data_IF_064824388417
#
_entry.id   IF_064824388417
#
_cell.length_a   1.000
_cell.length_b   1.000
_cell.length_c   1.000
_cell.angle_alpha   90.00
_cell.angle_beta   90.00
_cell.angle_gamma   90.00
#
_symmetry.space_group_name_H-M   'P 1'
#
loop_
_entity.id
_entity.type
_entity.pdbx_description
1 polymer ?
#
# COMPACT_ATOMS: atom_id res chain seq x y z
N UNK A 1 -8.36 -18.00 38.97
CA UNK A 1 -9.17 -16.79 38.11
C UNK A 1 -8.26 -15.30 37.60
N UNK A 2 -7.76 -14.79 38.72
CA UNK A 2 -6.79 -13.48 38.13
C UNK A 2 -5.69 -13.97 37.15
N UNK A 3 -4.67 -14.94 37.42
CA UNK A 3 -3.49 -15.24 36.63
C UNK A 3 -3.94 -15.38 35.13
N UNK A 4 -5.48 -16.39 34.85
CA UNK A 4 -6.03 -16.59 33.51
C UNK A 4 -6.83 -15.48 32.74
N UNK A 5 -7.18 -14.05 33.58
CA UNK A 5 -7.46 -13.30 33.29
C UNK A 5 -6.14 -12.35 33.06
N UNK A 6 -5.04 -12.45 33.32
CA UNK A 6 -3.39 -12.05 32.87
C UNK A 6 -3.12 -12.32 31.71
N UNK A 7 -3.20 -13.87 31.77
CA UNK A 7 -2.88 -14.87 30.74
C UNK A 7 -3.68 -13.91 29.23
N UNK A 8 -4.83 -14.22 29.61
CA UNK A 8 -5.41 -13.67 28.37
C UNK A 8 -5.42 -12.12 28.13
N UNK A 9 -5.19 -11.10 28.65
CA UNK A 9 -4.98 -9.29 28.65
C UNK A 9 -3.34 -9.86 28.23
N UNK A 10 -2.56 -11.01 28.20
CA UNK A 10 -1.36 -10.59 27.60
C UNK A 10 -0.71 -11.15 26.19
N UNK A 11 -1.96 -12.40 25.91
CA UNK A 11 -2.28 -12.73 24.59
C UNK A 11 -2.96 -11.49 24.12
N UNK A 12 -3.82 -11.08 24.31
CA UNK A 12 -4.61 -10.19 23.27
C UNK A 12 -3.46 -8.91 23.14
N UNK A 13 -2.95 -8.47 24.24
CA UNK A 13 -1.54 -7.88 23.73
C UNK A 13 -0.21 -7.80 22.52
N UNK A 14 -0.06 -9.19 22.93
CA UNK A 14 0.68 -9.80 21.98
C UNK A 14 0.21 -10.64 20.44
N UNK A 15 -1.41 -10.39 20.49
CA UNK A 15 -2.27 -10.96 18.99
C UNK A 15 -2.97 -9.19 18.16
N UNK A 16 -2.62 -8.08 19.61
CA UNK A 16 -2.64 -6.66 18.57
C UNK A 16 -1.65 -6.73 17.65
N UNK A 17 -1.63 -6.71 15.75
CA UNK A 17 -0.94 -6.04 15.40
C UNK A 17 0.15 -5.18 16.40
N UNK A 18 1.65 -5.16 15.50
CA UNK A 18 2.27 -4.29 16.00
C UNK A 18 1.66 -2.94 15.74
N UNK A 19 1.76 -1.63 16.81
CA UNK A 19 1.67 -0.24 16.15
C UNK A 19 2.29 -0.27 14.67
N UNK A 20 1.82 -0.84 13.82
CA UNK A 20 2.08 -0.07 12.18
C UNK A 20 2.17 1.10 12.30
N UNK A 21 3.56 1.75 12.69
CA UNK A 21 3.37 3.56 12.27
C UNK A 21 2.03 3.92 11.49
N UNK A 22 1.47 4.41 12.03
CA UNK A 22 -0.12 4.52 11.03
C UNK A 22 0.50 6.45 10.61
N UNK A 23 0.54 6.43 9.52
CA UNK A 23 1.58 7.40 8.71
C UNK A 23 0.64 7.80 8.06
N UNK A 24 -0.80 7.89 8.51
CA UNK A 24 -2.04 8.71 7.80
C UNK A 24 -3.03 8.31 9.00
N UNK A 25 -3.46 10.13 9.55
CA UNK A 25 -4.38 10.47 9.77
C UNK A 25 -6.01 10.14 8.99
N UNK A 26 -7.17 9.66 10.02
CA UNK A 26 -8.75 9.75 9.01
C UNK A 26 -8.74 10.77 8.25
N UNK A 27 -7.87 11.83 7.94
CA UNK A 27 -8.46 13.21 7.44
C UNK A 27 -7.55 12.67 5.75
N UNK A 28 -6.43 11.74 5.75
CA UNK A 28 -6.10 11.89 4.02
C UNK A 28 -6.94 10.95 3.23
N UNK A 29 -7.30 10.06 3.96
CA UNK A 29 -8.65 9.19 3.22
C UNK A 29 -9.67 9.78 3.01
N UNK A 30 -10.23 11.20 4.16
CA UNK A 30 -11.16 11.93 3.79
C UNK A 30 -11.00 12.85 2.57
N UNK A 31 -9.25 13.55 2.58
CA UNK A 31 -8.79 13.71 1.22
C UNK A 31 -9.03 13.72 -0.16
N UNK A 32 -8.69 12.18 -0.05
CA UNK A 32 -8.53 11.42 -0.99
C UNK A 32 -9.93 11.42 -2.22
N UNK A 33 -10.96 11.66 -1.11
CA UNK A 33 -12.26 11.23 -2.06
C UNK A 33 -12.93 12.79 -2.27
N UNK A 34 -12.33 14.10 -1.40
CA UNK A 34 -12.60 15.04 -2.03
C UNK A 34 -12.07 15.53 -3.66
N UNK A 35 -11.06 15.13 -3.46
CA UNK A 35 -9.98 15.66 -4.32
C UNK A 35 -10.62 14.28 -5.78
N UNK A 36 -10.82 13.19 -5.22
CA UNK A 36 -11.28 12.50 -6.50
C UNK A 36 -12.48 13.18 -6.77
N UNK A 37 -13.46 13.75 -6.12
CA UNK A 37 -14.60 14.40 -6.64
C UNK A 37 -14.26 15.90 -7.35
N UNK A 38 -13.66 16.27 -6.80
CA UNK A 38 -13.17 17.59 -7.75
C UNK A 38 -12.12 17.13 -9.22
N UNK A 39 -11.73 15.96 -9.01
CA UNK A 39 -11.35 15.52 -10.48
C UNK A 39 -11.96 15.00 -11.74
N UNK A 40 -12.67 14.11 -10.64
CA UNK A 40 -14.00 13.97 -11.66
C UNK A 40 -15.05 14.97 -11.78
N UNK A 41 -15.17 16.10 -12.27
CA UNK A 41 -15.84 16.90 -12.30
C UNK A 41 -15.06 17.90 -13.78
N UNK A 42 -13.95 17.93 -14.04
CA UNK A 42 -13.19 17.53 -15.53
C UNK A 42 -13.66 17.15 -16.31
N UNK A 43 -14.34 15.93 -15.84
CA UNK A 43 -15.06 14.59 -17.28
C UNK A 43 -15.84 14.97 -17.49
N UNK A 44 -16.13 15.89 -18.13
CA UNK A 44 -17.60 16.24 -18.65
C UNK A 44 -17.81 15.51 -19.95
N UNK A 45 -16.89 15.44 -21.05
CA UNK A 45 -17.40 14.82 -22.05
C UNK A 45 -15.62 14.22 -22.80
N UNK A 46 -14.79 13.29 -22.00
CA UNK A 46 -13.96 13.08 -22.04
C UNK A 46 -13.61 11.95 -22.83
N UNK A 47 -12.61 12.42 -23.22
CA UNK A 47 -11.79 11.43 -24.95
C UNK A 47 -10.72 10.32 -23.91
N UNK A 48 -10.66 9.53 -24.19
CA UNK A 48 -10.07 8.43 -23.69
C UNK A 48 -8.52 8.63 -23.94
N UNK A 49 -7.96 8.44 -22.79
CA UNK A 49 -6.39 8.91 -23.11
C UNK A 49 -5.60 10.23 -22.67
N UNK A 50 -6.81 11.32 -22.86
CA UNK A 50 -6.80 12.73 -22.37
C UNK A 50 -7.12 12.79 -21.00
N UNK A 51 -5.53 13.65 -20.35
CA UNK A 51 -5.29 13.99 -19.47
C UNK A 51 -5.96 15.61 -18.83
N UNK A 52 -6.91 15.60 -18.01
CA UNK A 52 -7.98 16.75 -17.99
C UNK A 52 -7.34 17.14 -16.64
N UNK A 53 -6.46 18.40 -16.55
CA UNK A 53 -6.32 19.01 -15.45
C UNK A 53 -7.58 19.68 -14.98
N UNK A 54 -7.49 19.31 -13.23
CA UNK A 54 -8.89 19.54 -12.55
C UNK A 54 -8.48 20.90 -11.49
N UNK A 55 -7.39 20.96 -11.11
CA UNK A 55 -6.58 21.64 -10.19
C UNK A 55 -7.24 23.56 -9.97
N UNK A 56 -7.54 23.77 -11.01
CA UNK A 56 -8.95 25.08 -11.26
C UNK A 56 -10.23 25.05 -10.49
N UNK A 57 -10.32 23.91 -10.14
CA UNK A 57 -11.68 23.50 -9.95
C UNK A 57 -11.84 23.87 -8.43
N UNK A 58 -10.49 23.47 -7.37
CA UNK A 58 -10.64 23.25 -6.22
C UNK A 58 -10.61 24.55 -5.50
N UNK A 59 -11.35 24.44 -4.43
CA UNK A 59 -11.37 25.57 -3.31
C UNK A 59 -10.05 26.28 -2.76
N UNK A 60 -10.14 27.50 -2.28
CA UNK A 60 -9.09 28.36 -1.95
C UNK A 60 -8.40 27.52 -0.58
N UNK A 61 -9.00 27.06 0.10
CA UNK A 61 -8.55 25.73 1.18
C UNK A 61 -7.37 25.04 0.72
N UNK A 62 -7.19 24.34 -0.67
CA UNK A 62 -6.28 23.26 -1.50
C UNK A 62 -5.14 23.93 -2.09
N UNK A 63 -4.86 25.53 -1.76
CA UNK A 63 -3.95 26.26 -2.64
C UNK A 63 -2.54 25.14 -2.44
N UNK A 64 -1.91 25.28 -3.72
CA UNK A 64 -0.62 24.14 -3.58
C UNK A 64 -0.77 23.22 -3.76
N UNK A 65 -1.83 22.49 -4.31
CA UNK A 65 -2.77 21.14 -4.16
C UNK A 65 -3.00 21.25 -5.52
N UNK A 66 -2.18 20.23 -6.67
CA UNK A 66 -2.77 19.93 -7.79
C UNK A 66 -3.13 18.51 -8.27
N UNK A 67 -4.37 18.69 -8.71
CA UNK A 67 -5.54 17.37 -9.40
C UNK A 67 -5.75 17.58 -10.92
N UNK A 68 -5.34 16.39 -11.41
CA UNK A 68 -6.01 15.62 -12.73
C UNK A 68 -6.21 14.75 -13.04
N UNK A 69 -7.12 14.14 -13.93
CA UNK A 69 -8.13 12.71 -14.15
C UNK A 69 -7.90 12.22 -15.45
N UNK A 70 -7.45 11.46 -15.76
CA UNK A 70 -7.69 10.56 -16.92
C UNK A 70 -8.58 9.19 -17.04
N UNK A 71 -9.34 9.22 -17.84
CA UNK A 71 -9.75 8.40 -18.39
C UNK A 71 -9.73 7.28 -18.99
N UNK A 72 -9.54 5.88 -18.92
CA UNK A 72 -8.96 4.59 -19.70
C UNK A 72 -9.67 3.34 -20.10
N UNK A 73 -9.64 2.96 -20.95
CA UNK A 73 -10.41 1.49 -21.09
C UNK A 73 -9.12 0.27 -20.45
N UNK A 74 -9.69 0.11 -19.85
CA UNK A 74 -8.64 -1.15 -18.79
C UNK A 74 -7.75 -2.24 -19.89
N UNK A 75 -8.64 -2.77 -20.59
CA UNK A 75 -7.36 -2.90 -21.71
C UNK A 75 -6.91 -2.71 -22.48
N UNK A 76 -7.12 -0.97 -22.44
CA UNK A 76 -5.82 -0.42 -23.44
C UNK A 76 -4.88 0.14 -22.21
N UNK A 77 -5.14 0.19 -21.00
CA UNK A 77 -4.04 0.44 -19.81
C UNK A 77 -2.95 -1.09 -19.77
N UNK A 78 -3.97 -1.61 -19.58
CA UNK A 78 -3.40 -3.66 -19.77
C UNK A 78 -1.87 -3.42 -20.87
N UNK A 79 -2.69 -3.15 -21.92
CA UNK A 79 -1.81 -3.30 -23.08
C UNK A 79 -0.64 -2.86 -23.42
N UNK A 80 -1.13 -1.18 -23.21
CA UNK A 80 -0.23 0.00 -24.00
C UNK A 80 0.50 0.95 -22.65
N UNK A 81 -0.28 0.67 -21.18
CA UNK A 81 0.61 1.55 -20.17
C UNK A 81 -0.04 2.91 -20.58
N UNK A 82 0.72 4.44 -19.96
CA UNK A 82 0.13 5.33 -20.11
C UNK A 82 1.89 5.92 -20.85
N UNK A 83 1.22 6.24 -22.33
CA UNK A 83 2.83 7.16 -22.84
C UNK A 83 2.25 8.52 -23.52
N UNK A 84 3.67 9.53 -22.96
CA UNK A 84 4.97 8.75 -22.46
C UNK A 84 4.67 8.59 -21.24
N UNK A 85 3.73 9.72 -20.31
CA UNK A 85 3.84 9.66 -18.86
C UNK A 85 2.26 10.23 -18.39
N UNK A 86 1.83 9.58 -17.60
CA UNK A 86 0.58 10.48 -16.69
C UNK A 86 1.40 11.72 -15.46
N UNK A 87 1.61 12.86 -15.78
CA UNK A 87 2.86 13.88 -14.95
C UNK A 87 3.82 13.05 -14.64
N UNK A 88 4.47 13.15 -13.55
CA UNK A 88 5.10 12.40 -13.02
C UNK A 88 5.25 11.28 -13.24
N UNK A 89 4.31 10.63 -13.40
CA UNK A 89 4.16 9.10 -13.39
C UNK A 89 4.10 7.90 -14.82
N UNK A 90 5.32 6.99 -14.88
CA UNK A 90 5.50 6.52 -15.65
C UNK A 90 4.79 4.97 -16.05
N UNK A 91 3.43 5.21 -15.99
CA UNK A 91 2.77 3.61 -16.01
C UNK A 91 2.87 2.57 -17.19
N UNK A 92 3.66 1.45 -17.21
CA UNK A 92 4.31 0.91 -17.95
C UNK A 92 3.29 -0.13 -18.26
N UNK A 93 3.33 -0.91 -18.90
CA UNK A 93 2.20 -2.21 -19.79
C UNK A 93 1.92 -2.96 -18.66
N UNK A 94 1.00 -4.16 -18.87
CA UNK A 94 0.44 -5.14 -18.02
C UNK A 94 0.17 -4.09 -16.41
N UNK A 95 0.15 -3.20 -16.36
CA UNK A 95 -1.27 -2.97 -15.42
C UNK A 95 -2.61 -3.33 -14.89
N UNK A 96 -2.85 -3.44 -14.38
CA UNK A 96 -4.07 -4.45 -14.06
C UNK A 96 -4.84 -3.91 -12.73
N UNK A 97 -6.10 -3.89 -13.00
CA UNK A 97 -6.79 -3.06 -11.86
C UNK A 97 -7.71 -4.89 -11.66
N UNK A 98 -8.24 -4.58 -10.10
CA UNK A 98 -9.33 -5.59 -9.33
C UNK A 98 -10.29 -4.66 -8.62
N UNK A 99 -11.44 -5.22 -8.48
CA UNK A 99 -11.97 -5.72 -9.43
C UNK A 99 -12.17 -4.68 -10.77
N UNK A 100 -12.07 -5.74 -12.39
CA UNK A 100 -12.54 -5.77 -13.19
C UNK A 100 -13.26 -4.34 -13.66
N UNK A 101 -12.70 -3.48 -14.65
CA UNK A 101 -14.02 -2.38 -15.01
C UNK A 101 -14.35 -2.49 -16.32
N UNK A 102 -15.13 -2.04 -17.03
CA UNK A 102 -14.40 -1.28 -18.80
C UNK A 102 -13.89 -0.39 -19.01
N UNK A 103 -13.91 1.05 -17.74
CA UNK A 103 -13.47 2.02 -17.72
C UNK A 103 -12.83 2.43 -16.17
N UNK A 104 -11.56 2.97 -16.49
CA UNK A 104 -11.70 3.26 -15.19
C UNK A 104 -10.91 4.53 -15.38
N UNK A 105 -11.05 5.77 -14.17
CA UNK A 105 -10.28 6.90 -13.80
C UNK A 105 -8.94 6.53 -13.25
N UNK A 106 -7.81 7.56 -13.20
CA UNK A 106 -6.87 7.52 -12.76
C UNK A 106 -6.56 8.68 -11.91
N UNK A 107 -6.97 9.14 -10.98
CA UNK A 107 -6.53 10.46 -10.13
C UNK A 107 -5.68 10.90 -9.88
N UNK A 108 -4.66 11.59 -10.34
CA UNK A 108 -3.57 11.85 -10.20
C UNK A 108 -3.36 13.22 -9.26
N UNK A 109 -2.83 13.38 -7.66
CA UNK A 109 -2.80 14.43 -6.72
C UNK A 109 -0.90 14.83 -6.68
N UNK A 110 -1.26 16.38 -6.44
CA UNK A 110 0.04 16.64 -5.87
C UNK A 110 -0.06 17.42 -4.73
N UNK A 111 0.42 17.00 -3.39
CA UNK A 111 -0.15 17.93 -2.24
C UNK A 111 0.77 18.93 -1.84
N UNK A 112 1.70 19.06 -2.68
CA UNK A 112 2.83 20.34 -2.54
C UNK A 112 3.17 20.21 -0.87
N UNK A 113 2.97 21.32 -0.77
CA UNK A 113 2.94 22.26 0.67
C UNK A 113 2.11 20.88 1.98
N UNK A 114 1.01 20.50 1.72
CA UNK A 114 0.26 19.74 2.26
C UNK A 114 0.75 18.33 2.72
N UNK A 115 1.99 17.94 2.12
CA UNK A 115 2.58 17.04 2.55
C UNK A 115 3.01 16.18 4.03
N UNK A 116 3.28 17.23 4.69
CA UNK A 116 3.48 16.69 6.11
C UNK A 116 2.49 16.64 6.84
N UNK A 117 1.40 17.79 6.83
CA UNK A 117 0.00 17.55 7.13
C UNK A 117 -0.96 16.06 6.82
N UNK A 118 -0.49 15.67 5.78
CA UNK A 118 -1.95 14.21 5.55
C UNK A 118 -0.79 13.02 5.93
N UNK A 119 0.41 13.52 5.42
CA UNK A 119 1.40 12.07 5.45
C UNK A 119 2.34 12.28 6.92
N UNK A 120 2.14 12.56 7.96
CA UNK A 120 3.42 12.88 8.92
C UNK A 120 4.10 11.71 9.09
N UNK A 121 5.09 12.19 8.87
CA UNK A 121 6.29 11.01 9.30
C UNK A 121 7.67 11.36 10.16
N UNK A 122 7.38 10.38 11.18
CA UNK A 122 8.57 11.28 12.06
C UNK A 122 9.91 10.76 11.60
N UNK A 123 10.78 11.53 12.27
CA UNK A 123 12.18 10.93 12.09
C UNK A 123 12.79 11.25 10.29
N UNK A 124 11.71 11.93 9.66
CA UNK A 124 12.04 12.30 8.32
C UNK A 124 11.57 13.04 7.56
N UNK A 125 12.18 14.34 6.44
CA UNK A 125 12.33 15.54 6.12
C UNK A 125 11.51 15.25 4.78
N UNK A 126 10.61 15.53 4.39
CA UNK A 126 9.92 15.95 3.07
C UNK A 126 11.19 16.64 1.96
N UNK A 127 11.69 15.97 1.08
CA UNK A 127 12.53 16.47 0.16
C UNK A 127 11.81 16.77 -1.41
N UNK A 128 10.82 15.85 -1.60
CA UNK A 128 9.30 16.27 -2.62
C UNK A 128 8.45 16.41 -2.43
N UNK A 129 7.27 16.80 -2.37
CA UNK A 129 5.60 16.86 -2.52
C UNK A 129 5.46 15.49 -2.31
N UNK A 130 4.13 15.22 -1.68
CA UNK A 130 3.49 13.73 -1.61
C UNK A 130 2.84 13.76 -3.21
N UNK A 131 2.89 12.66 -3.91
CA UNK A 131 2.00 12.59 -5.37
C UNK A 131 1.04 10.96 -4.69
N UNK A 132 -0.07 11.29 -5.42
CA UNK A 132 -1.15 10.16 -5.44
C UNK A 132 -1.24 9.67 -7.07
N UNK A 133 -1.66 8.39 -7.03
CA UNK A 133 -2.34 7.76 -8.14
C UNK A 133 -2.81 6.82 -7.37
N UNK A 134 -3.97 7.47 -7.68
CA UNK A 134 -5.56 6.56 -7.38
C UNK A 134 -6.34 6.37 -8.32
N UNK A 135 -6.74 5.06 -8.49
CA UNK A 135 -7.79 4.44 -9.71
C UNK A 135 -9.41 3.86 -9.25
N UNK A 136 -10.08 4.38 -10.01
CA UNK A 136 -11.45 4.33 -10.16
C UNK A 136 -12.53 3.79 -11.02
N UNK A 137 -13.55 3.44 -10.66
CA UNK A 137 -14.57 2.88 -11.67
C UNK A 137 -14.71 4.03 -12.49
N UNK A 138 -14.34 4.12 -13.94
CA UNK A 138 -14.78 5.24 -14.78
C UNK A 138 -16.24 4.56 -15.68
N UNK A 139 -17.15 4.31 -15.06
CA UNK A 139 -18.30 3.56 -16.20
C UNK A 139 -19.28 4.76 -15.73
N UNK A 140 -19.69 5.50 -14.59
CA UNK A 140 -20.42 6.42 -14.06
C UNK A 140 -19.38 7.77 -13.36
N UNK A 141 -19.65 8.84 -14.18
CA UNK A 141 -18.47 9.74 -13.61
C UNK A 141 -19.35 10.80 -13.18
N UNK A 142 -20.88 10.84 -12.91
CA UNK A 142 -21.80 11.22 -11.81
C UNK A 142 -21.78 10.68 -10.45
N UNK A 143 -21.23 9.72 -10.27
CA UNK A 143 -20.74 8.74 -9.01
C UNK A 143 -20.55 9.38 -7.60
N UNK A 144 -20.59 9.54 -6.78
CA UNK A 144 -20.33 9.72 -5.55
C UNK A 144 -19.66 8.37 -5.16
N UNK A 145 -18.89 9.16 -3.64
CA UNK A 145 -18.32 8.29 -2.82
C UNK A 145 -17.56 6.57 -3.55
N UNK A 146 -17.04 6.95 -4.74
CA UNK A 146 -16.66 5.61 -5.47
C UNK A 146 -15.19 4.85 -4.50
N UNK A 147 -15.39 3.33 -4.41
CA UNK A 147 -14.51 2.76 -3.76
C UNK A 147 -12.74 3.05 -4.87
N UNK A 148 -12.04 2.99 -3.70
CA UNK A 148 -10.73 2.59 -5.24
C UNK A 148 -10.67 2.07 -5.67
N UNK A 149 -10.00 1.11 -6.98
CA UNK A 149 -9.82 -0.08 -7.14
C UNK A 149 -8.43 -0.48 -7.08
N UNK A 150 -7.83 -1.26 -6.85
CA UNK A 150 -6.92 -1.90 -6.46
C UNK A 150 -6.09 -2.21 -7.78
N UNK A 151 -4.70 -1.25 -7.75
CA UNK A 151 -4.31 -1.60 -9.41
C UNK A 151 -2.67 -2.05 -9.31
N UNK A 152 -2.13 -2.70 -10.05
CA UNK A 152 -1.03 -3.88 -9.93
C UNK A 152 -0.43 -3.68 -11.27
N UNK A 153 1.17 -3.51 -11.10
CA UNK A 153 1.85 -3.42 -12.30
C UNK A 153 2.74 -4.81 -12.18
N UNK A 154 2.53 -6.08 -12.89
CA UNK A 154 2.95 -7.36 -13.11
C UNK A 154 4.55 -7.18 -13.16
N UNK A 155 4.74 -6.80 -14.30
CA UNK A 155 5.83 -7.10 -15.27
C UNK A 155 7.28 -5.94 -14.72
N UNK A 156 6.48 -4.56 -15.25
CA UNK A 156 7.74 -3.64 -14.88
C UNK A 156 6.99 -2.70 -13.79
N UNK A 157 7.48 -2.22 -12.64
CA UNK A 157 6.95 -1.07 -11.52
C UNK A 157 6.67 0.30 -12.29
N UNK A 158 5.43 1.07 -11.89
CA UNK A 158 5.58 2.44 -12.33
C UNK A 158 6.56 2.87 -11.64
N UNK A 159 7.02 3.67 -12.63
CA UNK A 159 8.43 4.74 -12.19
C UNK A 159 7.56 6.21 -11.59
N UNK A 160 7.63 6.75 -10.80
CA UNK A 160 7.61 7.98 -10.26
C UNK A 160 8.86 8.92 -10.49
N UNK A 161 8.59 9.99 -11.11
CA UNK A 161 9.96 10.92 -11.81
C UNK A 161 9.80 12.62 -10.59
N UNK A 162 10.22 12.80 -9.79
CA UNK A 162 9.96 13.93 -9.09
C UNK A 162 10.70 14.96 -10.02
N UNK A 163 9.68 15.82 -10.12
CA UNK A 163 10.76 17.18 -10.81
C UNK A 163 11.22 17.98 -9.95
N UNK A 164 10.70 18.19 -8.46
CA UNK A 164 11.69 19.35 -7.73
C UNK A 164 11.52 18.26 -6.78
N UNK A 165 12.93 17.97 -6.22
CA UNK A 165 13.75 17.27 -5.43
C UNK A 165 14.93 18.45 -4.28
N UNK A 166 14.28 18.69 -3.09
CA UNK A 166 14.85 19.59 -2.70
C UNK A 166 16.64 18.61 -2.07
N UNK A 167 17.60 19.20 -2.15
CA UNK A 167 18.95 19.09 -1.65
C UNK A 167 18.75 18.71 -0.13
N UNK A 168 19.17 17.46 -0.10
CA UNK A 168 19.04 16.43 1.30
C UNK A 168 19.74 17.05 1.94
N UNK A 169 19.87 17.11 3.42
CA UNK A 169 20.75 17.13 4.64
C UNK A 169 22.40 16.89 4.61
N UNK A 170 23.67 17.22 4.64
CA UNK A 170 24.63 16.51 4.61
C UNK A 170 25.06 15.44 5.35
N UNK A 171 25.00 14.53 5.06
CA UNK A 171 24.97 12.59 5.65
C UNK A 171 23.71 12.20 5.98
N UNK A 172 22.57 13.19 5.08
CA UNK A 172 21.25 12.33 5.21
C UNK A 172 21.21 11.01 4.29
N UNK A 173 20.75 10.20 4.70
CA UNK A 173 20.45 9.25 4.10
C UNK A 173 18.71 9.21 3.15
N UNK A 174 18.60 9.30 1.83
CA UNK A 174 17.85 9.26 0.88
C UNK A 174 16.99 8.47 1.08
N UNK A 175 15.52 8.28 0.63
CA UNK A 175 14.78 7.05 0.69
C UNK A 175 13.69 7.28 0.07
N UNK A 176 12.86 6.56 -0.98
CA UNK A 176 11.62 6.49 -1.17
C UNK A 176 10.67 5.70 -0.22
N UNK A 177 9.83 6.60 -0.52
CA UNK A 177 8.72 6.91 0.83
C UNK A 177 6.94 6.20 -0.36
N UNK A 178 6.98 4.94 0.19
CA UNK A 178 5.26 4.84 -0.15
C UNK A 178 4.13 4.83 0.75
N UNK A 179 2.91 5.01 0.39
CA UNK A 179 1.76 4.69 1.42
C UNK A 179 1.01 3.77 0.95
N UNK A 180 0.38 2.81 1.20
CA UNK A 180 -0.55 1.81 0.81
C UNK A 180 -1.64 2.96 0.97
N UNK A 181 -3.05 2.14 0.41
CA UNK A 181 -4.34 2.59 0.62
C UNK A 181 -4.77 2.87 2.17
N UNK A 182 -4.27 1.67 3.10
CA UNK A 182 -4.50 1.73 4.22
C UNK A 182 -3.70 2.69 5.24
N UNK A 183 -2.89 3.37 4.91
CA UNK A 183 -1.71 4.84 5.32
C UNK A 183 -0.85 3.67 5.86
N UNK A 184 -0.04 2.54 5.60
CA UNK A 184 1.11 1.80 6.04
C UNK A 184 2.34 2.67 5.23
N UNK A 185 3.44 3.15 5.67
CA UNK A 185 4.08 3.73 4.47
C UNK A 185 5.40 2.70 4.90
N UNK A 186 5.89 2.43 3.57
CA UNK A 186 7.42 1.30 3.37
C UNK A 186 8.06 2.48 2.73
N UNK A 187 9.30 1.85 3.07
CA UNK A 187 10.61 2.47 2.21
C UNK A 187 11.32 1.56 1.20
N UNK A 188 11.64 2.32 0.22
CA UNK A 188 12.87 1.99 -0.42
C UNK A 188 13.50 2.84 -1.52
N UNK A 189 14.58 2.15 -1.79
CA UNK A 189 15.60 3.19 -2.58
C UNK A 189 15.60 4.37 -3.23
N UNK A 190 15.89 5.46 -3.71
CA UNK A 190 15.87 6.47 -4.32
C UNK A 190 16.69 6.08 -5.76
N UNK A 191 15.82 6.22 -7.25
CA UNK A 191 17.06 5.83 -8.39
C UNK A 191 17.23 7.37 -9.25
N UNK A 192 18.36 7.44 -9.58
CA UNK A 192 18.80 8.50 -10.16
C UNK A 192 18.54 9.61 -9.49
N UNK A 193 18.59 9.64 -7.73
CA UNK A 193 18.34 10.87 -7.39
C UNK A 193 16.88 11.39 -7.32
N UNK A 194 16.09 11.18 -8.00
CA UNK A 194 15.16 11.73 -7.85
C UNK A 194 13.59 10.56 -8.55
N UNK A 195 13.94 9.78 -8.31
CA UNK A 195 12.66 8.42 -9.08
C UNK A 195 12.86 7.68 -8.50
N UNK A 196 11.21 6.94 -7.99
CA UNK A 196 11.03 6.45 -7.04
C UNK A 196 10.41 5.09 -7.84
N UNK A 197 9.76 3.57 -7.64
CA UNK A 197 9.45 3.08 -8.04
C UNK A 197 8.41 2.19 -7.26
N UNK A 198 6.88 1.87 -7.88
CA UNK A 198 6.27 0.67 -6.94
C UNK A 198 5.11 -0.39 -7.94
N UNK A 199 4.92 -1.19 -7.61
CA UNK A 199 4.06 -2.24 -8.14
C UNK A 199 2.30 -1.84 -8.09
N UNK A 200 2.50 -0.97 -7.20
CA UNK A 200 0.96 -0.50 -6.92
C UNK A 200 0.58 0.67 -6.62
N UNK A 201 -0.92 1.05 -7.16
CA UNK A 201 -1.34 2.46 -6.31
C UNK A 201 -0.93 3.22 -5.22
N UNK A 202 -1.20 4.47 -4.66
CA UNK A 202 -1.12 4.66 -3.42
C UNK A 202 -0.21 6.73 -3.51
N UNK A 203 0.23 6.37 -2.51
CA UNK A 203 0.81 7.83 -2.36
C UNK A 203 1.98 7.82 -2.00
N UNK A 204 3.15 8.60 -3.34
CA UNK A 204 4.81 8.42 -2.72
C UNK A 204 5.48 9.45 -2.84
N UNK A 205 6.61 9.81 -1.86
CA UNK A 205 7.47 10.93 -2.06
C UNK A 205 8.57 10.51 -1.82
N UNK A 206 9.61 11.72 -1.87
CA UNK A 206 11.27 10.88 -1.35
C UNK A 206 11.42 12.12 -0.08
N UNK A 207 11.95 10.91 0.92
CA UNK A 207 12.21 11.87 2.00
C UNK A 207 13.53 11.58 2.52
N UNK A 208 14.20 12.52 3.10
CA UNK A 208 15.47 12.48 4.11
C UNK A 208 15.31 12.04 5.37
N UNK A 209 16.14 10.77 6.17
CA UNK A 209 16.18 10.15 7.30
C UNK A 209 17.45 11.44 8.41
N UNK A 210 16.27 12.07 8.89
CA UNK A 210 17.01 12.72 10.52
C UNK A 210 18.12 12.11 10.65
N UNK A 211 19.21 12.01 10.73
CA UNK A 211 19.90 11.47 11.86
C UNK A 211 20.31 12.51 12.86
N UNK A 212 19.64 11.89 14.29
CA UNK A 212 19.57 12.66 15.29
C UNK A 212 21.56 12.54 15.66
N UNK A 213 22.30 13.18 15.82
CA UNK A 213 23.39 13.15 15.67
C UNK A 213 23.57 13.12 17.49
N UNK A 214 24.12 11.95 18.10
CA UNK A 214 24.40 12.29 19.67
C UNK A 214 24.65 13.59 19.99
N UNK A 215 24.87 14.11 20.97
CA UNK A 215 25.42 15.44 21.29
C UNK A 215 26.85 15.04 21.05
N UNK A 216 27.93 15.73 21.28
CA UNK A 216 28.84 15.77 21.45
C UNK A 216 29.50 15.44 22.39
N UNK A 217 30.33 14.88 23.13
CA UNK A 217 30.59 14.36 24.54
C UNK A 217 30.63 15.45 25.28
N UNK A 218 30.43 16.08 26.75
CA UNK A 218 30.79 17.33 27.14
C UNK A 218 32.43 17.15 27.65
N UNK A 219 32.90 18.61 26.32
CA UNK A 219 34.71 18.42 27.16
C UNK A 219 35.10 18.37 27.92
N UNK A 220 35.52 17.51 28.45
CA UNK A 220 36.67 17.28 29.59
C UNK A 220 37.38 18.62 29.63
N UNK A 221 37.46 19.55 30.91
CA UNK A 221 38.58 20.40 31.44
C UNK A 221 39.75 19.62 31.43
N UNK A 222 40.73 20.46 31.12
CA UNK A 222 42.23 19.91 30.75
C UNK A 222 42.62 19.49 32.08
N UNK A 223 43.98 18.58 32.37
CA UNK A 223 44.43 18.40 33.91
C UNK A 223 45.38 18.80 34.01
N UNK A 224 45.26 19.33 35.00
CA UNK A 224 46.66 20.48 35.22
C UNK A 224 47.63 19.45 36.10
N UNK A 225 48.85 19.27 35.71
CA UNK A 225 49.77 18.44 36.03
C UNK A 225 50.55 19.09 37.72
N UNK A 226 50.68 18.31 38.50
CA UNK A 226 52.36 18.03 38.24
C UNK A 226 52.79 16.56 38.94
N UNK A 227 53.87 16.68 38.47
CA UNK A 227 55.16 15.83 38.62
C UNK A 227 55.74 16.04 39.95
N UNK A 228 56.74 15.52 40.45
CA UNK A 228 57.39 13.51 40.39
C UNK A 228 57.06 13.22 41.50
N UNK A 229 57.49 11.99 41.99
CA UNK A 229 57.50 10.67 42.44
C UNK A 229 59.15 11.04 43.63
N UNK A 230 59.76 10.08 44.16
CA UNK A 230 59.29 8.64 44.65
C UNK A 230 59.66 7.84 46.19
N UNK A 231 59.73 6.87 46.46
CA UNK A 231 59.92 5.42 46.00
C UNK A 231 59.27 4.35 46.41
N UNK A 232 59.56 3.16 46.18
CA UNK A 232 58.28 1.58 46.65
C UNK A 232 60.04 1.27 47.68
N UNK A 233 59.78 -0.15 48.04
CA UNK A 233 59.20 -1.35 47.31
C UNK A 233 58.48 -2.58 48.50
N UNK A 234 58.83 -4.12 48.10
CA UNK A 234 57.77 -4.82 46.82
C UNK A 234 57.25 -6.07 48.08
N UNK A 235 56.53 -6.98 47.72
CA UNK A 235 56.01 -7.86 47.07
C UNK A 235 55.10 -9.07 47.07
N UNK A 236 53.45 -9.33 47.34
CA UNK A 236 53.34 -10.99 46.88
C UNK A 236 52.50 -11.43 45.54
N UNK A 237 52.29 -12.47 46.01
CA UNK A 237 51.99 -13.38 44.85
C UNK A 237 50.57 -13.91 44.72
N UNK A 238 50.19 -14.36 43.32
CA UNK A 238 48.50 -14.57 43.36
C UNK A 238 47.79 -15.16 44.20
N UNK A 239 46.32 -15.66 44.05
CA UNK A 239 45.65 -16.92 44.02
C UNK A 239 44.37 -16.66 43.74
N UNK A 240 44.34 -17.38 42.20
CA UNK A 240 42.62 -17.64 41.68
C UNK A 240 42.12 -19.22 43.39
N UNK A 241 40.89 -19.01 42.81
CA UNK A 241 40.42 -20.63 42.90
C UNK A 241 38.63 -20.48 42.80
N UNK A 242 38.17 -20.79 42.23
CA UNK A 242 36.99 -21.91 42.08
C UNK A 242 36.19 -21.39 42.72
N UNK A 243 35.05 -21.12 43.08
CA UNK A 243 33.79 -21.87 43.60
C UNK A 243 32.60 -22.49 42.56
N UNK A 244 32.05 -23.42 42.65
CA UNK A 244 31.61 -24.55 42.02
C UNK A 244 30.27 -25.13 42.02
N UNK A 245 29.45 -25.16 41.28
CA UNK A 245 28.35 -26.12 41.62
C UNK A 245 26.85 -25.68 41.87
N UNK A 246 25.72 -25.82 40.50
CA UNK A 246 24.94 -26.49 40.27
C UNK A 246 23.70 -26.56 40.89
N UNK A 247 22.56 -26.99 39.99
CA UNK A 247 21.29 -27.02 40.48
C UNK A 247 20.48 -26.05 39.68
N UNK A 248 19.61 -25.94 38.71
CA UNK A 248 18.63 -27.42 38.24
C UNK A 248 17.68 -26.62 37.36
N UNK A 249 17.30 -27.62 36.10
CA UNK A 249 16.22 -28.21 35.68
C UNK A 249 15.06 -27.24 36.14
N UNK A 250 14.93 -26.16 34.82
CA UNK A 250 13.68 -25.69 34.53
C UNK A 250 13.88 -25.21 33.41
N UNK A 251 14.72 -25.11 32.24
CA UNK A 251 14.41 -24.70 31.11
C UNK A 251 13.83 -26.00 30.03
N UNK A 252 13.27 -26.93 30.20
CA UNK A 252 12.90 -27.88 29.64
C UNK A 252 10.94 -27.08 29.37
N UNK A 253 10.17 -26.13 29.80
CA UNK A 253 9.04 -26.16 29.59
C UNK A 253 8.36 -25.09 28.92
N UNK A 254 9.47 -24.03 29.22
CA UNK A 254 8.82 -22.67 28.13
C UNK A 254 9.43 -22.98 26.80
N UNK A 255 10.13 -24.02 26.16
CA UNK A 255 10.47 -23.86 25.05
C UNK A 255 9.60 -24.96 24.46
N UNK A 256 8.88 -25.92 25.14
CA UNK A 256 7.76 -26.54 24.69
C UNK A 256 6.38 -25.89 24.87
N UNK A 257 6.27 -24.93 25.85
CA UNK A 257 5.21 -24.38 25.46
C UNK A 257 5.03 -23.39 24.49
N UNK A 258 6.05 -22.95 23.96
CA UNK A 258 5.55 -22.13 22.84
C UNK A 258 5.95 -22.44 21.25
N UNK A 259 6.85 -23.74 21.63
CA UNK A 259 6.25 -24.98 19.98
C UNK A 259 4.78 -25.27 19.94
N UNK A 260 4.33 -25.64 21.28
CA UNK A 260 3.11 -26.05 20.84
C UNK A 260 1.91 -25.07 20.96
N UNK A 261 2.24 -23.77 21.93
CA UNK A 261 1.47 -22.60 21.54
C UNK A 261 1.60 -22.24 19.79
N UNK A 262 2.75 -22.13 19.15
CA UNK A 262 2.65 -22.08 17.69
C UNK A 262 2.26 -22.99 16.71
N UNK A 263 1.90 -24.30 17.55
CA UNK A 263 1.47 -24.95 16.62
C UNK A 263 0.11 -25.24 16.47
N UNK A 264 -0.76 -24.82 17.61
CA UNK A 264 -2.32 -24.46 18.53
C UNK A 264 -2.81 -23.42 17.42
N UNK A 265 -1.54 -22.24 17.55
CA UNK A 265 -1.99 -21.64 16.47
C UNK A 265 -2.38 -21.32 14.77
N UNK A 266 -1.19 -22.32 14.98
CA UNK A 266 -1.25 -22.58 12.96
C UNK A 266 -2.57 -23.54 12.66
N UNK A 267 -3.11 -24.37 13.88
CA UNK A 267 -3.98 -25.19 13.90
C UNK A 267 -5.15 -24.96 13.85
N UNK A 268 -5.41 -23.38 14.30
CA UNK A 268 -6.47 -22.49 14.38
C UNK A 268 -6.80 -21.75 13.21
N UNK A 269 -5.96 -21.69 12.73
CA UNK A 269 -5.53 -20.52 11.21
C UNK A 269 -5.84 -21.65 10.05
N UNK A 270 -5.80 -22.79 10.31
CA UNK A 270 -5.21 -24.00 9.33
C UNK A 270 -7.41 -23.65 9.48
N UNK A 271 -7.97 -24.26 9.97
CA UNK A 271 -9.53 -24.83 10.00
C UNK A 271 -10.42 -23.51 9.73
N UNK A 272 -9.85 -22.17 10.28
CA UNK A 272 -10.62 -21.15 10.31
C UNK A 272 -10.38 -21.13 8.52
N UNK A 273 -9.19 -20.98 7.80
CA UNK A 273 -9.16 -21.28 6.29
C UNK A 273 -10.19 -22.60 5.67
N UNK A 274 -9.65 -23.54 6.53
CA UNK A 274 -10.29 -24.57 5.08
C UNK A 274 -12.18 -24.42 5.54
N UNK A 275 -12.74 -23.57 6.78
CA UNK A 275 -13.77 -23.22 7.02
C UNK A 275 -14.07 -22.28 5.60
N UNK A 276 -12.97 -21.11 5.82
CA UNK A 276 -13.56 -20.39 4.81
C UNK A 276 -13.66 -20.87 3.43
N UNK A 277 -12.47 -21.70 2.58
CA UNK A 277 -12.98 -22.47 1.19
C UNK A 277 -14.02 -23.27 1.22
N UNK A 278 -14.14 -23.76 2.14
CA UNK A 278 -15.75 -24.42 2.25
C UNK A 278 -16.90 -23.75 2.23
N UNK A 279 -16.84 -22.61 2.72
CA UNK A 279 -17.91 -21.45 2.77
C UNK A 279 -17.93 -21.09 1.01
N UNK A 280 -16.71 -20.26 0.34
CA UNK A 280 -16.51 -20.56 -1.22
C UNK A 280 -17.00 -21.45 -1.72
N UNK A 281 -16.58 -22.93 -1.76
CA UNK A 281 -17.43 -23.68 -2.49
C UNK A 281 -18.61 -23.73 -2.30
N UNK A 282 -19.19 -23.86 -0.86
CA UNK A 282 -20.82 -23.79 -1.08
C UNK A 282 -21.74 -22.27 -1.69
N UNK A 283 -20.96 -20.89 -1.55
CA UNK A 283 -21.07 -20.48 -2.82
C UNK A 283 -21.14 -20.86 -4.14
N UNK A 284 -19.79 -20.89 -4.36
CA UNK A 284 -19.63 -21.79 -5.60
C UNK A 284 -21.22 -22.59 -6.25
N UNK A 285 -21.22 -24.09 -5.41
CA UNK A 285 -22.39 -24.86 -5.82
C UNK A 285 -23.50 -23.87 -5.81
N UNK A 286 -23.82 -22.83 -5.08
CA UNK A 286 -25.26 -22.30 -5.16
C UNK A 286 -25.35 -21.16 -6.04
N UNK A 287 -24.15 -20.99 -6.73
CA UNK A 287 -23.92 -20.02 -8.23
C UNK A 287 -24.44 -21.04 -9.42
N UNK A 288 -23.53 -22.37 -9.25
CA UNK A 288 -23.63 -23.40 -10.29
C UNK A 288 -25.21 -24.01 -10.52
N UNK A 289 -26.01 -23.77 -9.19
CA UNK A 289 -27.47 -24.28 -9.25
C UNK A 289 -28.55 -23.52 -9.32
N UNK A 290 -27.78 -22.04 -9.44
CA UNK A 290 -28.64 -20.61 -10.04
C UNK A 290 -28.76 -20.40 -11.08
N UNK A 291 -29.89 -20.92 -12.19
CA UNK A 291 -29.82 -21.01 -13.40
C UNK A 291 -28.52 -21.36 -14.69
N UNK A 292 -28.43 -22.47 -14.60
CA UNK A 292 -28.59 -23.14 -16.34
C UNK A 292 -29.14 -22.62 -17.02
N UNK A 293 -28.84 -21.19 -17.85
CA UNK A 293 -29.61 -21.22 -18.86
C UNK A 293 -29.90 -22.10 -19.92
N UNK A 294 -30.71 -22.60 -20.50
CA UNK A 294 -31.03 -23.86 -21.81
C UNK A 294 -29.68 -23.39 -23.01
N UNK A 295 -28.65 -24.40 -22.84
CA UNK A 295 -27.89 -24.21 -24.08
C UNK A 295 -28.72 -25.59 -25.23
N UNK A 296 -29.14 -24.21 -26.39
CA UNK A 296 -29.57 -24.62 -27.52
C UNK A 296 -28.68 -25.49 -28.26
N UNK A 297 -28.30 -26.59 -28.82
CA UNK A 297 -27.18 -27.11 -29.98
C UNK A 297 -28.23 -26.76 -31.15
N UNK A 298 -27.35 -25.52 -32.17
CA UNK A 298 -27.64 -25.39 -33.93
C UNK A 298 -26.46 -25.53 -34.22
N UNK A 299 -26.87 -26.84 -35.30
CA UNK A 299 -25.62 -27.35 -36.21
C UNK A 299 -24.73 -28.10 -34.83
N UNK A 300 -23.18 -27.08 -35.66
CA UNK A 300 -22.01 -27.68 -34.39
C UNK A 300 -21.41 -26.62 -33.51
N UNK A 301 -22.54 -25.95 -33.40
CA UNK A 301 -22.34 -24.52 -32.10
C UNK A 301 -23.48 -24.56 -31.10
N UNK A 302 -22.41 -24.40 -29.72
CA UNK A 302 -23.26 -24.23 -28.65
C UNK A 302 -23.59 -23.09 -28.14
N UNK A 303 -24.73 -22.31 -28.08
CA UNK A 303 -24.94 -21.24 -27.79
C UNK A 303 -26.10 -21.02 -26.86
N UNK A 304 -26.27 -20.43 -25.88
CA UNK A 304 -27.18 -19.94 -24.93
C UNK A 304 -28.69 -19.41 -25.71
N UNK A 305 -29.42 -19.79 -25.42
CA UNK A 305 -30.82 -20.06 -26.21
C UNK A 305 -32.10 -19.52 -24.84
N UNK A 306 -32.30 -17.85 -24.95
CA UNK A 306 -33.69 -17.27 -24.69
C UNK A 306 -34.47 -18.16 -24.67
N UNK A 307 -35.64 -18.16 -24.07
CA UNK A 307 -36.74 -19.21 -23.97
C UNK A 307 -37.61 -17.79 -24.42
N UNK A 308 -38.08 -16.85 -25.28
CA UNK A 308 -39.30 -15.83 -25.22
C UNK A 308 -38.79 -14.99 -26.30
N UNK A 309 -39.04 -15.21 -27.29
CA UNK A 309 -39.02 -14.36 -28.65
C UNK A 309 -40.42 -14.14 -29.25
N UNK A 310 -40.84 -13.09 -28.92
CA UNK A 310 -42.15 -13.03 -28.93
C UNK A 310 -42.87 -11.94 -30.30
N UNK A 311 -41.65 -12.51 -31.63
CA UNK A 311 -42.25 -12.23 -33.33
C UNK A 311 -41.74 -13.69 -33.87
N UNK A 312 -42.84 -13.99 -34.65
CA UNK A 312 -42.53 -15.28 -35.20
C UNK A 312 -42.56 -14.17 -36.88
N UNK A 313 -41.48 -14.81 -37.70
CA UNK A 313 -41.05 -14.52 -38.48
C UNK A 313 -42.02 -14.83 -39.97
N UNK A 314 -42.47 -14.10 -40.53
CA UNK A 314 -43.21 -14.48 -41.68
C UNK A 314 -42.62 -14.12 -43.11
N UNK A 315 -42.42 -15.25 -43.97
CA UNK A 315 -41.20 -15.28 -45.12
C UNK A 315 -42.71 -15.18 -46.02
N UNK A 316 -42.76 -14.13 -46.92
CA UNK A 316 -43.35 -13.69 -47.88
C UNK A 316 -43.04 -14.50 -49.03
N UNK A 317 -43.51 -15.29 -49.64
CA UNK A 317 -43.53 -15.49 -51.00
C UNK A 317 -44.24 -15.35 -51.89
N UNK A 318 -43.78 -14.50 -52.75
CA UNK A 318 -44.32 -13.97 -54.07
C UNK A 318 -44.00 -14.27 -55.66
N UNK A 319 -43.86 -15.35 -56.11
CA UNK A 319 -43.20 -15.60 -57.51
C UNK A 319 -44.45 -15.74 -57.86
N UNK A 320 -44.58 -14.96 -59.34
CA UNK A 320 -45.97 -15.42 -60.01
C UNK A 320 -45.40 -14.80 -61.38
N UNK A 321 -45.85 -15.70 -62.57
CA UNK A 321 -45.22 -16.61 -63.07
C UNK A 321 -44.11 -16.33 -64.55
#
# INVERSE_FOLDING_TARGET
MRLHLLLLHLLLLLCSPFPRIRAQSSEARSLDVILQEYAFRALVKPKTGTIYNATSHLPSNFTGVKIAALRLRSGSLRRRGVVPSYNEFEIPIGVIEKPYVKRLVLVYQNLGNWSNRYYPLPNYTYLAPVLGLLAYNGSNLSATDLPTLNVNASAEPIKVKFLDVRDPPLGAVVRCVWFDLQGSSNFSNVTGGNTCSTSTQGHLSIVAETSVLPPPPPSLPPPVSPAPSPPSPPPVVPKESKSSKKVGVIVGSVLGGIVFLVLLCLLVLWVLKYKQTKKIQQMERAADAGEALHIATVGDTKAPAATVTRTQPTLEHEYVP
#
